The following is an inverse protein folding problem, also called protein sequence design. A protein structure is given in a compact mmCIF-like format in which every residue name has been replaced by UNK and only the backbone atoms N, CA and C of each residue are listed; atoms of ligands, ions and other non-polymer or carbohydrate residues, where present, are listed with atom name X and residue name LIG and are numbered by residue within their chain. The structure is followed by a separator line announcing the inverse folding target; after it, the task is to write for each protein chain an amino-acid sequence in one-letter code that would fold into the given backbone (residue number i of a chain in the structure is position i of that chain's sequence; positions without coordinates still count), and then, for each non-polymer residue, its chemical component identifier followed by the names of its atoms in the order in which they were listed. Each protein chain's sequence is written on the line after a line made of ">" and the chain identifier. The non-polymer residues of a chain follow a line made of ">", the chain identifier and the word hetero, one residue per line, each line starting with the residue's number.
data_IF_328575354405
#
_entry.id   IF_328575354405
#
_cell.length_a   1.000
_cell.length_b   1.000
_cell.length_c   1.000
_cell.angle_alpha   90.00
_cell.angle_beta   90.00
_cell.angle_gamma   90.00
#
_symmetry.space_group_name_H-M   'P 1'
#
loop_
_entity.id
_entity.type
_entity.pdbx_description
1 polymer ?
#
# COMPACT_ATOMS: atom_id res chain seq x y z
N UNK A 1 15.42 8.22 -9.82
CA UNK A 1 14.03 7.62 -9.32
C UNK A 1 13.91 6.12 -8.86
N UNK A 2 14.50 5.02 -8.59
CA UNK A 2 14.16 3.76 -8.08
C UNK A 2 12.34 3.78 -8.37
N UNK A 3 12.37 2.72 -8.73
CA UNK A 3 10.73 2.22 -8.91
C UNK A 3 10.26 1.53 -7.40
N UNK A 4 9.31 1.63 -6.42
CA UNK A 4 9.21 0.86 -5.05
C UNK A 4 8.84 -0.71 -5.82
N UNK A 5 8.18 -0.91 -7.41
CA UNK A 5 8.26 -2.36 -7.87
C UNK A 5 9.90 -3.10 -7.84
N UNK A 6 10.74 -1.80 -8.14
CA UNK A 6 12.34 -2.83 -8.59
C UNK A 6 13.11 -3.64 -7.06
N UNK A 7 12.15 -3.05 -6.24
CA UNK A 7 12.74 -3.76 -4.75
C UNK A 7 11.45 -5.10 -4.21
N UNK A 8 10.42 -5.54 -5.26
CA UNK A 8 9.48 -6.21 -4.71
C UNK A 8 9.95 -7.83 -4.99
N UNK A 9 9.80 -8.82 -4.26
CA UNK A 9 9.76 -9.72 -4.74
C UNK A 9 8.99 -10.60 -4.96
N UNK A 10 8.82 -11.23 -6.18
CA UNK A 10 7.79 -11.91 -6.70
C UNK A 10 7.62 -13.30 -6.30
N UNK A 11 6.47 -13.95 -5.58
CA UNK A 11 6.26 -14.95 -4.61
C UNK A 11 5.10 -15.41 -5.82
N UNK A 12 5.35 -17.10 -6.40
CA UNK A 12 4.62 -18.01 -6.99
C UNK A 12 3.95 -19.07 -6.36
N UNK A 13 3.02 -18.64 -6.02
CA UNK A 13 2.27 -20.24 -4.88
C UNK A 13 2.09 -21.58 -5.58
N UNK A 14 2.31 -21.57 -7.13
CA UNK A 14 1.77 -22.32 -8.04
C UNK A 14 2.73 -22.54 -8.86
N UNK A 15 2.55 -23.88 -9.91
CA UNK A 15 3.49 -23.99 -10.92
C UNK A 15 2.36 -24.06 -12.30
N UNK A 16 2.54 -22.84 -13.40
CA UNK A 16 1.31 -23.09 -14.39
C UNK A 16 0.73 -24.39 -14.98
N UNK A 17 -0.37 -24.33 -15.41
CA UNK A 17 -1.15 -23.79 -15.50
C UNK A 17 -2.46 -23.21 -14.50
N UNK A 18 -2.60 -23.89 -13.43
CA UNK A 18 -3.33 -23.37 -12.16
C UNK A 18 -2.90 -22.08 -12.00
N UNK A 19 -1.39 -21.69 -11.64
CA UNK A 19 -0.83 -20.37 -11.62
C UNK A 19 -1.61 -19.34 -11.82
N UNK A 20 -1.77 -19.53 -13.26
CA UNK A 20 -2.81 -18.49 -14.51
C UNK A 20 -4.02 -18.45 -14.37
N UNK A 21 -5.10 -19.85 -13.85
CA UNK A 21 -5.88 -19.77 -13.39
C UNK A 21 -6.61 -19.16 -12.13
N UNK A 22 -5.70 -19.16 -11.25
CA UNK A 22 -5.41 -18.43 -10.42
C UNK A 22 -5.04 -16.92 -10.16
N UNK A 23 -4.19 -16.24 -11.15
CA UNK A 23 -4.54 -14.82 -11.04
C UNK A 23 -5.48 -14.44 -12.25
N UNK A 24 -6.10 -14.87 -12.74
CA UNK A 24 -7.17 -14.37 -13.42
C UNK A 24 -8.23 -14.28 -12.75
N UNK A 25 -8.37 -15.39 -11.75
CA UNK A 25 -9.46 -15.37 -10.56
C UNK A 25 -9.60 -14.36 -9.53
N UNK A 26 -8.17 -13.77 -9.27
CA UNK A 26 -7.50 -12.88 -8.28
C UNK A 26 -7.98 -11.91 -9.18
N UNK A 27 -8.08 -11.13 -10.35
CA UNK A 27 -8.20 -10.28 -11.31
C UNK A 27 -9.74 -9.75 -11.32
N UNK A 28 -10.45 -11.14 -11.57
CA UNK A 28 -11.90 -10.96 -10.60
C UNK A 28 -12.55 -10.35 -9.56
N UNK A 29 -11.90 -10.80 -8.87
CA UNK A 29 -11.98 -10.45 -7.48
C UNK A 29 -11.84 -9.44 -6.92
N UNK A 30 -10.46 -9.11 -6.96
CA UNK A 30 -10.37 -7.17 -6.98
C UNK A 30 -10.94 -6.31 -7.30
N UNK A 31 -11.41 -6.76 -8.89
CA UNK A 31 -11.91 -5.43 -9.90
C UNK A 31 -13.54 -5.47 -9.43
N UNK A 32 -13.96 -5.87 -8.36
CA UNK A 32 -15.37 -5.78 -8.42
C UNK A 32 -14.86 -5.64 -6.65
N UNK A 33 -14.17 -6.19 -5.49
CA UNK A 33 -13.83 -5.22 -4.32
C UNK A 33 -13.89 -3.70 -4.32
N UNK A 34 -13.83 -3.62 -4.86
CA UNK A 34 -13.39 -1.59 -5.28
C UNK A 34 -15.42 -1.03 -5.03
N UNK A 35 -15.78 -1.95 -6.65
CA UNK A 35 -17.20 -1.75 -6.77
C UNK A 35 -18.02 -1.84 -5.27
N UNK A 36 -17.66 -2.82 -4.38
CA UNK A 36 -18.08 -3.90 -3.45
C UNK A 36 -17.75 -2.47 -2.21
N UNK A 37 -17.09 -1.67 -2.19
CA UNK A 37 -16.74 -1.07 -1.38
C UNK A 37 -17.69 0.17 -1.26
N UNK A 38 -17.50 0.82 -2.62
CA UNK A 38 -18.63 2.05 -2.77
C UNK A 38 -19.83 1.88 -2.99
N UNK A 39 -20.59 0.52 -3.21
CA UNK A 39 -21.91 0.37 -2.92
C UNK A 39 -22.65 0.31 -1.40
N UNK A 40 -21.34 -0.32 -0.52
CA UNK A 40 -21.80 -0.13 1.18
C UNK A 40 -21.41 1.10 1.57
N UNK A 41 -20.88 1.75 1.04
CA UNK A 41 -20.60 3.28 1.96
C UNK A 41 -22.04 4.49 0.65
N UNK A 42 -22.49 3.69 -0.22
CA UNK A 42 -23.47 4.52 -0.86
C UNK A 42 -25.19 3.94 -0.52
N UNK A 43 -25.03 2.51 0.61
CA UNK A 43 -25.88 1.91 0.90
C UNK A 43 -26.81 0.88 0.24
N UNK A 44 -26.22 0.75 -1.05
CA UNK A 44 -27.15 -0.26 -1.96
C UNK A 44 -26.57 -1.50 -1.81
N UNK A 45 -27.81 -2.42 -1.40
CA UNK A 45 -27.38 -3.52 -0.89
C UNK A 45 -28.41 -4.71 -1.44
N UNK A 46 -28.22 -4.08 -2.98
CA UNK A 46 -29.42 -5.15 -4.14
C UNK A 46 -28.50 -6.09 -4.38
N UNK A 47 -28.95 -7.01 -5.15
CA UNK A 47 -28.81 -8.69 -5.92
C UNK A 47 -27.50 -8.27 -6.75
N UNK A 48 -26.87 -7.18 -7.57
CA UNK A 48 -25.29 -6.81 -7.45
C UNK A 48 -24.73 -6.43 -6.75
N UNK A 49 -24.75 -6.27 -5.44
CA UNK A 49 -23.76 -6.76 -4.07
C UNK A 49 -23.67 -7.75 -3.91
N UNK A 50 -24.71 -8.41 -3.81
CA UNK A 50 -24.67 -9.83 -3.27
C UNK A 50 -23.47 -10.58 -4.67
N UNK A 51 -23.50 -10.40 -5.55
CA UNK A 51 -23.43 -10.89 -6.70
C UNK A 51 -21.88 -11.17 -6.95
N UNK A 52 -21.51 -9.24 -6.64
CA UNK A 52 -19.91 -9.14 -6.15
C UNK A 52 -18.85 -9.62 -4.63
N UNK A 53 -19.95 -9.91 -3.80
CA UNK A 53 -20.50 -11.24 -2.58
C UNK A 53 -19.03 -11.81 -3.15
N UNK A 54 -20.30 -12.69 -3.86
CA UNK A 54 -20.30 -14.11 -4.29
C UNK A 54 -18.94 -14.24 -4.79
N UNK A 55 -18.27 -13.14 -5.79
CA UNK A 55 -17.35 -13.62 -6.86
C UNK A 55 -15.98 -13.46 -6.03
N UNK A 56 -15.73 -12.39 -5.02
CA UNK A 56 -15.03 -12.07 -3.81
C UNK A 56 -14.74 -13.79 -3.37
N UNK A 57 -15.85 -14.48 -2.46
CA UNK A 57 -16.01 -15.57 -1.66
C UNK A 57 -15.53 -16.59 -2.79
N UNK A 58 -15.67 -16.75 -3.64
CA UNK A 58 -15.45 -18.15 -4.33
C UNK A 58 -13.78 -17.98 -4.75
N UNK A 59 -13.39 -16.26 -5.86
CA UNK A 59 -12.55 -16.27 -6.68
C UNK A 59 -11.02 -16.20 -5.63
N UNK A 60 -11.58 -15.27 -4.59
CA UNK A 60 -10.33 -14.94 -4.23
C UNK A 60 -9.67 -16.07 -2.83
N UNK A 61 -10.48 -16.96 -2.37
CA UNK A 61 -9.45 -18.27 -2.11
C UNK A 61 -8.34 -18.72 -2.77
N UNK A 62 -8.91 -18.88 -3.97
CA UNK A 62 -7.90 -19.60 -5.35
C UNK A 62 -6.80 -18.95 -6.10
N UNK A 63 -7.00 -17.82 -5.84
CA UNK A 63 -5.73 -16.34 -5.76
C UNK A 63 -4.82 -16.93 -4.95
N UNK A 64 -5.93 -16.59 -3.75
CA UNK A 64 -4.35 -16.66 -2.33
C UNK A 64 -4.14 -17.47 -2.19
N UNK A 65 -4.40 -19.00 -2.32
CA UNK A 65 -3.77 -20.23 -2.69
C UNK A 65 -2.67 -20.36 -3.37
N UNK A 66 -2.69 -19.88 -5.00
CA UNK A 66 -2.57 -20.82 -6.28
C UNK A 66 -1.89 -19.69 -6.86
N UNK A 67 -2.14 -18.21 -6.48
CA UNK A 67 -1.58 -17.31 -7.08
C UNK A 67 -0.24 -16.67 -7.13
N UNK A 68 -0.05 -15.06 -7.39
CA UNK A 68 0.81 -14.50 -7.52
C UNK A 68 1.00 -13.37 -6.47
N UNK A 69 2.16 -13.20 -5.65
CA UNK A 69 2.40 -11.97 -4.60
C UNK A 69 3.32 -11.35 -4.86
N UNK A 70 2.76 -10.06 -4.89
CA UNK A 70 4.39 -9.14 -4.82
C UNK A 70 4.70 -8.81 -3.41
N UNK A 71 5.43 -9.41 -2.53
CA UNK A 71 5.79 -9.04 -1.17
C UNK A 71 6.96 -7.71 -1.40
N UNK A 72 6.47 -6.60 -1.16
CA UNK A 72 7.48 -5.27 -0.87
C UNK A 72 8.67 -5.35 0.19
N UNK A 73 10.30 -5.41 -0.71
CA UNK A 73 11.05 -5.74 0.93
C UNK A 73 11.26 -4.42 1.11
N UNK A 74 10.76 -3.25 1.82
CA UNK A 74 11.12 -2.51 1.94
C UNK A 74 11.75 -2.44 3.13
N UNK A 75 12.76 -1.66 3.50
CA UNK A 75 14.12 -1.59 4.44
C UNK A 75 12.84 -0.92 4.92
N UNK A 76 12.51 -0.72 5.96
CA UNK A 76 12.76 0.09 6.77
C UNK A 76 13.70 0.55 8.17
N UNK A 77 15.05 0.29 7.77
CA UNK A 77 16.08 0.46 8.86
C UNK A 77 16.55 1.83 8.40
N UNK A 78 16.19 2.84 9.43
CA UNK A 78 16.70 4.01 9.01
C UNK A 78 15.83 5.16 9.43
N UNK A 79 16.50 6.23 9.78
CA UNK A 79 15.69 7.28 10.09
C UNK A 79 15.10 8.07 9.04
N UNK A 80 15.01 7.74 7.93
CA UNK A 80 14.27 8.14 7.25
C UNK A 80 12.55 7.72 7.15
N UNK A 81 12.80 6.87 7.68
CA UNK A 81 11.05 6.27 8.39
C UNK A 81 10.65 6.49 9.52
N UNK A 82 11.48 7.05 10.46
CA UNK A 82 11.19 7.62 11.72
C UNK A 82 10.58 9.23 11.91
N UNK A 83 9.52 9.06 12.59
CA UNK A 83 8.88 10.50 12.96
C UNK A 83 10.34 11.80 13.53
N UNK A 84 11.25 10.76 13.63
CA UNK A 84 12.19 11.60 14.46
C UNK A 84 13.42 11.53 13.48
N UNK A 85 14.36 12.81 13.83
CA UNK A 85 15.72 12.66 13.61
C UNK A 85 16.57 11.70 14.28
N UNK A 86 17.97 11.84 13.90
CA UNK A 86 19.16 11.14 14.17
C UNK A 86 19.10 11.07 15.85
N UNK A 87 18.92 12.32 16.31
CA UNK A 87 18.95 13.33 17.52
C UNK A 87 17.65 13.08 18.28
N UNK A 88 16.52 12.22 17.66
CA UNK A 88 15.09 11.87 18.52
C UNK A 88 14.58 12.94 18.89
N UNK A 89 14.70 14.06 17.64
CA UNK A 89 13.76 14.97 17.25
C UNK A 89 13.17 15.08 16.22
N UNK A 90 11.43 15.30 16.94
CA UNK A 90 10.17 15.33 15.75
C UNK A 90 10.30 16.18 15.05
N UNK A 91 10.19 15.87 13.26
CA UNK A 91 10.44 16.72 12.60
C UNK A 91 9.87 17.92 12.50
N UNK A 92 8.93 17.53 13.10
CA UNK A 92 7.78 18.58 13.36
C UNK A 92 7.30 19.59 15.16
N UNK A 93 8.81 19.49 15.66
CA UNK A 93 8.93 19.72 17.18
C UNK A 93 9.57 21.26 17.46
N UNK A 94 10.39 21.59 16.34
CA UNK A 94 11.28 22.83 16.59
C UNK A 94 11.43 23.13 14.72
N UNK A 95 10.59 24.04 15.18
CA UNK A 95 11.13 24.66 13.69
C UNK A 95 12.16 26.04 14.16
N UNK A 96 12.90 26.02 12.84
CA UNK A 96 13.92 27.26 12.81
C UNK A 96 13.48 28.52 12.29
N UNK A 97 12.45 28.49 11.20
CA UNK A 97 11.63 29.54 11.59
C UNK A 97 10.57 29.19 11.52
N UNK A 98 9.85 30.19 12.36
CA UNK A 98 7.92 30.64 12.31
C UNK A 98 7.56 32.17 11.87
N UNK A 99 6.99 32.05 11.29
CA UNK A 99 5.94 33.30 11.16
C UNK A 99 4.49 33.69 11.42
N UNK A 100 4.63 34.14 12.40
CA UNK A 100 3.64 34.54 13.56
C UNK A 100 2.36 35.32 12.55
N UNK A 101 2.48 36.07 11.96
CA UNK A 101 1.28 36.30 11.06
C UNK A 101 0.66 35.23 10.23
N UNK A 102 1.64 34.44 9.19
CA UNK A 102 0.62 33.41 8.54
C UNK A 102 0.67 31.89 8.77
N UNK A 103 0.99 32.00 10.43
CA UNK A 103 1.19 30.59 10.77
C UNK A 103 1.98 29.58 9.99
N UNK A 104 2.96 29.91 9.01
CA UNK A 104 3.91 29.20 8.65
C UNK A 104 5.04 28.86 9.34
N UNK A 105 5.79 27.67 9.16
CA UNK A 105 6.72 27.20 9.27
C UNK A 105 7.56 26.61 8.29
N UNK A 106 9.01 26.59 8.83
CA UNK A 106 10.17 25.54 7.85
C UNK A 106 11.45 25.91 8.80
N UNK A 107 12.25 25.04 8.79
CA UNK A 107 13.09 23.49 9.17
C UNK A 107 14.21 23.25 8.76
N UNK A 108 15.28 24.06 8.64
CA UNK A 108 16.41 23.76 7.87
C UNK A 108 16.87 22.38 7.42
N UNK A 109 17.05 21.53 6.88
CA UNK A 109 17.64 20.29 7.44
C UNK A 109 18.79 19.72 6.22
N UNK A 110 20.19 20.14 6.57
CA UNK A 110 21.35 20.15 6.79
C UNK A 110 21.57 18.35 6.04
N UNK A 111 21.40 18.27 4.82
CA UNK A 111 21.65 17.09 4.23
C UNK A 111 23.41 16.97 3.86
N UNK A 112 24.21 15.78 4.69
CA UNK A 112 25.62 15.84 4.38
C UNK A 112 26.18 16.47 4.89
N UNK A 113 26.36 16.78 6.50
CA UNK A 113 27.65 16.85 6.80
C UNK A 113 28.69 15.94 6.30
N UNK A 114 29.97 16.75 5.42
CA UNK A 114 31.24 16.13 5.47
C UNK A 114 31.94 15.58 7.00
N UNK A 115 31.91 15.21 7.94
CA UNK A 115 33.29 14.67 8.13
C UNK A 115 34.39 14.26 7.78
#
# INVERSE_FOLDING_TARGET
>A
MRNFLDESIVVHNAKPPLRWIANWAGSIASKNMLKLSYMEDEGIKGFKYKYYGWLWDTFWPLYQKYGTFYKLDLDMEGSGWDDYDADGIPYWGEWDFEDEETGDAFRVINFGGKE
#
